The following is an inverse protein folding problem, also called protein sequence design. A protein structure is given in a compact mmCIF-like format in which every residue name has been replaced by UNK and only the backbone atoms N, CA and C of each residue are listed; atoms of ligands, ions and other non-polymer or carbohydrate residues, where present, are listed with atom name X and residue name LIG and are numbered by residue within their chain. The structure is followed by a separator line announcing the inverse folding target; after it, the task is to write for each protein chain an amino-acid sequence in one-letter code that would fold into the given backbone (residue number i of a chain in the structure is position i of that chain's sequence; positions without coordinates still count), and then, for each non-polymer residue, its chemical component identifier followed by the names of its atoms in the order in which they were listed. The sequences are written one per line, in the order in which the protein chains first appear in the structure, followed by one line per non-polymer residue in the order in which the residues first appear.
data_IF_417064585902
#
_entry.id   IF_417064585902
#
_cell.length_a   1.000
_cell.length_b   1.000
_cell.length_c   1.000
_cell.angle_alpha   90.00
_cell.angle_beta   90.00
_cell.angle_gamma   90.00
#
_symmetry.space_group_name_H-M   'P 1'
#
loop_
_entity.id
_entity.type
_entity.pdbx_description
1 polymer ?
#
# COMPACT_ATOMS: atom_id res chain seq x y z
N UNK A 1 10.54 -6.05 13.97
CA UNK A 1 11.08 -7.17 13.96
C UNK A 1 9.75 -8.11 13.24
N UNK A 2 9.32 -8.84 12.94
CA UNK A 2 8.05 -9.68 12.76
C UNK A 2 7.79 -9.35 10.82
N UNK A 3 7.49 -7.59 10.97
CA UNK A 3 7.29 -7.18 9.72
C UNK A 3 8.27 -7.13 8.67
N UNK A 4 9.34 -6.85 9.20
CA UNK A 4 10.55 -6.60 8.42
C UNK A 4 11.02 -8.06 8.14
N UNK A 5 10.96 -9.47 9.11
CA UNK A 5 11.20 -10.84 8.69
C UNK A 5 10.58 -11.51 7.93
N UNK A 6 8.93 -10.99 7.69
CA UNK A 6 7.85 -11.22 6.79
C UNK A 6 8.21 -10.35 5.14
N UNK A 7 8.58 -9.32 5.33
CA UNK A 7 9.17 -8.72 4.18
C UNK A 7 10.53 -8.98 3.79
N UNK A 8 11.40 -9.74 4.11
CA UNK A 8 13.00 -10.23 3.63
C UNK A 8 12.60 -11.77 3.26
N UNK A 9 11.68 -12.00 3.90
CA UNK A 9 10.90 -14.04 3.40
C UNK A 9 10.56 -13.66 2.14
N UNK A 10 9.45 -12.47 1.88
CA UNK A 10 8.72 -12.52 0.62
C UNK A 10 9.81 -12.10 -0.79
N UNK A 11 10.74 -10.69 -0.40
CA UNK A 11 11.82 -10.33 -1.14
C UNK A 11 12.66 -11.62 -1.68
N UNK A 12 13.01 -12.20 -0.76
CA UNK A 12 13.81 -13.73 -1.02
C UNK A 12 13.43 -14.80 -1.72
N UNK A 13 11.67 -14.36 -2.05
CA UNK A 13 11.25 -15.32 -3.29
C UNK A 13 10.90 -14.78 -3.71
N UNK A 14 11.91 -13.74 -4.27
CA UNK A 14 11.75 -12.83 -5.56
C UNK A 14 10.48 -12.24 -5.38
N UNK A 15 9.89 -11.95 -5.12
CA UNK A 15 8.42 -11.09 -5.21
C UNK A 15 8.82 -9.71 -4.35
N UNK A 16 7.58 -8.66 -4.91
CA UNK A 16 7.42 -7.59 -4.56
C UNK A 16 6.90 -6.93 -3.27
N UNK A 17 7.40 -6.98 -1.98
CA UNK A 17 6.71 -6.70 -0.33
C UNK A 17 6.60 -5.30 -0.29
N UNK A 18 5.51 -4.54 -0.46
CA UNK A 18 5.00 -2.80 0.27
C UNK A 18 5.49 -2.80 1.22
N UNK A 19 5.62 -1.89 2.09
CA UNK A 19 5.40 -1.51 3.25
C UNK A 19 5.39 -0.21 3.60
N UNK A 20 4.08 -0.19 3.97
CA UNK A 20 3.01 1.25 4.51
C UNK A 20 2.68 1.38 6.08
N UNK A 21 2.97 2.97 6.12
CA UNK A 21 2.71 3.15 7.53
C UNK A 21 1.76 4.41 7.41
N UNK A 22 0.61 4.73 8.30
CA UNK A 22 0.05 6.16 8.91
C UNK A 22 0.72 7.14 8.83
N UNK A 23 2.23 7.10 9.59
CA UNK A 23 2.90 8.13 10.08
C UNK A 23 4.49 8.29 9.12
N UNK A 24 4.91 8.99 8.45
CA UNK A 24 6.08 9.12 8.15
C UNK A 24 7.15 8.81 9.52
N UNK A 25 6.97 9.09 10.64
CA UNK A 25 8.30 8.19 11.89
C UNK A 25 7.79 6.64 11.65
N UNK A 26 7.06 6.17 11.62
CA UNK A 26 6.40 4.99 11.81
C UNK A 26 7.00 4.28 10.19
N UNK A 27 6.91 4.63 9.20
CA UNK A 27 7.55 3.91 7.69
C UNK A 27 9.11 3.67 8.44
N UNK A 28 9.37 4.64 8.39
CA UNK A 28 11.12 4.31 9.19
C UNK A 28 11.67 2.92 9.26
N UNK A 29 10.44 2.45 10.23
CA UNK A 29 10.73 1.09 10.82
C UNK A 29 10.55 0.18 10.07
N UNK A 30 9.80 0.14 9.10
CA UNK A 30 9.63 -0.51 8.13
C UNK A 30 10.78 -0.55 7.29
N UNK A 31 11.30 -2.01 6.57
CA UNK A 31 12.33 -1.60 5.52
C UNK A 31 11.65 -1.24 4.05
N UNK A 32 12.23 -0.13 3.45
CA UNK A 32 11.87 0.62 2.31
C UNK A 32 10.31 1.03 2.68
N UNK A 33 10.02 1.35 4.03
CA UNK A 33 8.85 1.98 3.86
C UNK A 33 8.40 3.15 3.88
N UNK A 34 7.32 3.58 3.12
CA UNK A 34 6.07 4.39 2.82
C UNK A 34 4.99 4.91 3.88
N UNK A 35 4.83 6.45 3.11
CA UNK A 35 3.29 6.35 3.98
C UNK A 35 2.45 5.62 3.00
N UNK A 36 1.34 5.73 3.68
CA UNK A 36 0.12 5.20 3.13
C UNK A 36 -0.21 6.00 1.83
N UNK A 37 -0.44 7.47 2.29
CA UNK A 37 -0.41 8.77 1.51
C UNK A 37 0.00 8.67 0.38
N UNK A 38 1.35 8.60 0.22
CA UNK A 38 2.23 9.06 -0.45
C UNK A 38 2.20 7.60 -1.56
N UNK A 39 1.84 6.72 -1.11
CA UNK A 39 2.01 5.26 -1.56
C UNK A 39 1.41 5.00 -2.32
N UNK A 40 -0.42 5.43 -2.36
CA UNK A 40 -1.75 5.12 -2.88
C UNK A 40 -2.52 6.22 -3.53
N UNK A 41 -1.46 7.45 -3.25
CA UNK A 41 -2.32 8.58 -3.41
C UNK A 41 -3.70 8.89 -2.61
N UNK A 42 -3.42 8.23 -1.34
CA UNK A 42 -4.83 8.88 -0.66
C UNK A 42 -5.02 9.96 -1.03
N UNK A 43 -6.23 10.41 -1.26
CA UNK A 43 -6.95 11.93 -1.33
C UNK A 43 -7.39 12.31 0.00
N UNK A 44 -7.19 13.67 0.11
CA UNK A 44 -7.43 14.34 1.51
C UNK A 44 -8.16 15.58 1.24
N UNK A 45 -9.57 16.45 1.51
CA UNK A 45 -10.16 15.12 1.96
C UNK A 45 -10.76 13.78 1.53
N UNK A 46 -10.81 12.58 3.09
CA UNK A 46 -11.44 11.29 2.52
C UNK A 46 -12.97 11.16 2.37
N UNK A 47 -13.85 10.80 1.84
CA UNK A 47 -15.33 10.59 1.73
C UNK A 47 -15.38 9.43 1.61
N UNK A 48 -16.63 8.96 1.68
CA UNK A 48 -16.86 7.06 1.35
C UNK A 48 -17.03 6.91 0.12
N UNK A 49 -16.88 8.08 -1.19
CA UNK A 49 -17.06 7.73 -2.72
C UNK A 49 -15.57 7.69 -2.98
N UNK A 50 -15.03 8.25 -1.95
CA UNK A 50 -12.92 8.66 -2.28
C UNK A 50 -12.61 7.43 -3.06
N UNK A 51 -11.56 6.83 -3.94
CA UNK A 51 -10.89 6.26 -4.78
C UNK A 51 -9.57 6.52 -4.59
N UNK A 52 -8.88 5.31 -4.59
CA UNK A 52 -7.08 5.93 -4.69
C UNK A 52 -6.86 6.28 -6.02
N UNK A 53 -6.79 6.84 -6.87
CA UNK A 53 -6.21 6.79 -8.40
C UNK A 53 -5.04 6.83 -8.63
N UNK A 54 -4.49 5.33 -9.20
CA UNK A 54 -3.08 5.07 -9.73
C UNK A 54 -3.18 5.29 -10.92
N UNK A 55 -2.74 5.64 -11.86
CA UNK A 55 -2.36 5.95 -13.64
C UNK A 55 -2.61 4.42 -14.03
N UNK A 56 -3.05 3.95 -14.99
CA UNK A 56 -2.93 2.44 -15.82
C UNK A 56 -1.62 2.91 -16.31
N UNK A 57 -1.12 2.06 -16.12
CA UNK A 57 0.84 1.79 -17.06
C UNK A 57 1.42 2.77 -16.36
N UNK A 58 1.28 3.12 -15.95
CA UNK A 58 2.49 4.31 -14.51
C UNK A 58 3.58 2.96 -13.98
N UNK A 59 4.36 3.24 -13.71
CA UNK A 59 5.30 2.54 -12.55
C UNK A 59 5.04 2.21 -11.81
N UNK A 60 4.38 3.04 -10.80
CA UNK A 60 3.39 2.61 -9.39
C UNK A 60 2.34 1.35 -9.54
N UNK A 61 1.67 1.67 -10.89
CA UNK A 61 0.70 0.41 -11.54
C UNK A 61 1.09 -0.91 -11.61
N UNK A 62 2.27 -0.98 -12.58
CA UNK A 62 3.35 -2.31 -12.72
C UNK A 62 4.19 -2.74 -11.42
N UNK A 63 4.50 -2.07 -10.26
CA UNK A 63 4.96 -2.39 -8.56
C UNK A 63 3.77 -3.11 -8.61
N UNK A 64 2.49 -2.64 -8.53
CA UNK A 64 1.05 -2.83 -7.98
C UNK A 64 1.05 -4.20 -7.98
N UNK A 65 0.73 -4.23 -9.58
CA UNK A 65 0.99 -5.43 -10.42
C UNK A 65 1.96 -6.67 -9.39
N UNK A 66 2.68 -6.36 -9.27
CA UNK A 66 3.93 -7.63 -9.00
C UNK A 66 4.42 -7.42 -7.56
N UNK A 67 3.69 -6.91 -6.74
CA UNK A 67 3.10 -6.60 -5.27
C UNK A 67 2.90 -8.70 -4.77
N UNK A 68 3.36 -8.91 -4.35
CA UNK A 68 2.64 -10.49 -3.58
C UNK A 68 2.45 -9.83 -2.65
N UNK A 69 2.80 -8.75 -1.53
CA UNK A 69 2.09 -8.64 0.04
C UNK A 69 2.13 -7.40 0.08
N UNK A 70 1.09 -6.48 0.45
CA UNK A 70 1.43 -5.13 1.13
C UNK A 70 1.51 -5.16 2.88
N UNK A 71 2.04 -4.84 3.45
CA UNK A 71 2.44 -4.45 4.81
C UNK A 71 2.02 -3.13 5.22
N UNK A 72 0.60 -3.06 6.52
CA UNK A 72 0.68 -1.87 6.82
C UNK A 72 0.41 -1.44 8.37
N UNK A 73 1.92 -0.95 8.63
CA UNK A 73 1.86 -0.72 10.11
C UNK A 73 0.83 0.49 10.62
N UNK A 74 0.26 0.72 12.02
CA UNK A 74 -0.62 1.42 12.41
C UNK A 74 -2.02 1.45 11.35
N UNK A 75 -2.38 0.19 10.87
CA UNK A 75 -3.80 -0.02 9.87
C UNK A 75 -4.53 1.08 10.99
N UNK A 76 -4.89 0.03 12.27
CA UNK A 76 -6.39 0.57 13.36
C UNK A 76 -6.63 2.00 13.23
N UNK A 77 -5.42 2.98 13.18
CA UNK A 77 -5.12 4.48 13.24
C UNK A 77 -5.74 5.04 11.95
N UNK A 78 -5.94 4.47 10.84
CA UNK A 78 -6.03 4.97 9.58
C UNK A 78 -7.72 5.13 9.66
N UNK A 79 -7.89 6.53 8.58
CA UNK A 79 -9.38 6.43 8.79
C UNK A 79 -9.99 4.96 7.87
N UNK A 80 -11.10 4.60 8.24
CA UNK A 80 -12.04 3.73 7.65
C UNK A 80 -11.96 3.73 5.90
N UNK A 81 -12.48 4.97 5.55
CA UNK A 81 -12.40 4.78 3.77
C UNK A 81 -11.03 5.24 3.03
N UNK A 82 -10.29 5.31 3.79
CA UNK A 82 -8.95 5.19 3.68
C UNK A 82 -8.32 3.58 3.02
N UNK A 83 -8.78 3.00 3.82
CA UNK A 83 -8.20 1.09 3.75
C UNK A 83 -9.92 0.97 2.57
N UNK A 84 -11.33 1.05 2.43
CA UNK A 84 -11.76 1.22 1.22
C UNK A 84 -11.81 1.69 0.22
N UNK A 85 -10.96 2.68 0.07
CA UNK A 85 -10.32 3.62 -1.01
C UNK A 85 -9.34 2.91 -1.92
N UNK A 86 -8.83 2.33 -0.98
CA UNK A 86 -7.55 1.27 -1.26
C UNK A 86 -7.78 0.13 -1.64
N UNK A 87 -8.63 -0.91 -1.23
CA UNK A 87 -9.67 -1.89 -1.31
C UNK A 87 -10.22 -1.92 -3.29
N UNK A 88 -11.34 -0.93 -2.91
CA UNK A 88 -11.48 -0.64 -4.74
C UNK A 88 -10.64 -0.41 -5.25
N UNK A 89 -9.28 0.17 -5.53
CA UNK A 89 -8.38 -0.14 -6.01
C UNK A 89 -7.85 -0.99 -6.43
N UNK A 90 -7.34 -1.48 -5.13
CA UNK A 90 -7.03 -2.77 -5.62
C UNK A 90 -7.84 -3.75 -6.28
N UNK A 91 -9.01 -3.91 -5.94
CA UNK A 91 -9.74 -4.74 -7.02
C UNK A 91 -10.44 -4.38 -8.20
N UNK A 92 -9.92 -2.85 -8.66
CA UNK A 92 -10.36 -2.30 -9.76
C UNK A 92 -8.73 -3.09 -10.61
N UNK A 93 -7.36 -2.79 -10.17
CA UNK A 93 -6.35 -3.12 -10.32
C UNK A 93 -6.00 -4.46 -11.06
N UNK A 94 -6.82 -5.66 -10.05
CA UNK A 94 -7.24 -6.77 -10.48
C UNK A 94 -8.26 -7.47 -11.23
N UNK A 95 -8.99 -6.83 -11.15
CA UNK A 95 -9.98 -6.89 -12.32
C UNK A 95 -9.37 -6.41 -14.09
N UNK A 96 -8.40 -5.72 -14.48
CA UNK A 96 -7.93 -5.15 -15.26
C UNK A 96 -6.19 -6.00 -15.92
N UNK A 97 -5.74 -6.56 -14.68
CA UNK A 97 -4.57 -7.14 -15.05
C UNK A 97 -4.65 -8.12 -15.65
#
# INVERSE_FOLDING_TARGET
YVCNTIVATTRSMGKVALCVALSGIASLLLDGGYTAHSCFHIPIPIHKASTCRIQKNSDLHDVLCQTGIIIWNEAPMQHRHAIEALDHMLQDLMENA
#
